data_IF_994867712177
#
_entry.id   IF_994867712177
#
_cell.length_a   1.000
_cell.length_b   1.000
_cell.length_c   1.000
_cell.angle_alpha   90.00
_cell.angle_beta   90.00
_cell.angle_gamma   90.00
#
_symmetry.space_group_name_H-M   'P 1'
#
loop_
_entity.id
_entity.type
_entity.pdbx_description
1 polymer ?
#
# COMPACT_ATOMS: atom_id res chain seq x y z
N UNK A 1 -0.96 -33.62 6.05
CA UNK A 1 -0.92 -32.63 6.82
C UNK A 1 -0.70 -33.21 8.49
N UNK A 2 0.33 -33.17 9.19
CA UNK A 2 0.63 -33.43 10.50
C UNK A 2 -0.25 -33.11 11.46
N UNK A 3 -0.42 -33.81 12.15
CA UNK A 3 -1.49 -33.71 13.40
C UNK A 3 -1.37 -32.22 14.33
N UNK A 4 -0.24 -31.79 14.69
CA UNK A 4 0.42 -30.54 15.05
C UNK A 4 -0.36 -29.28 14.02
N UNK A 5 -0.65 -29.34 13.18
CA UNK A 5 -1.23 -28.12 12.26
C UNK A 5 -2.54 -28.54 12.14
N UNK A 6 -3.28 -29.46 12.51
CA UNK A 6 -4.57 -29.37 12.82
C UNK A 6 -4.86 -28.92 14.31
N UNK A 7 -3.97 -29.54 15.28
CA UNK A 7 -4.56 -28.91 16.42
C UNK A 7 -4.07 -27.31 16.54
N UNK A 8 -3.54 -26.87 16.53
CA UNK A 8 -3.04 -25.40 16.23
C UNK A 8 -4.07 -24.45 15.62
N UNK A 9 -4.61 -25.01 14.21
CA UNK A 9 -5.76 -24.42 14.02
C UNK A 9 -7.13 -24.66 14.23
N UNK A 10 -7.67 -25.31 15.45
CA UNK A 10 -8.66 -25.79 16.01
C UNK A 10 -8.82 -24.76 17.12
N UNK A 11 -7.14 -24.43 17.51
CA UNK A 11 -7.05 -23.33 19.22
C UNK A 11 -7.26 -21.98 18.40
N UNK A 12 -7.05 -21.31 17.37
CA UNK A 12 -7.19 -20.51 16.84
C UNK A 12 -8.69 -19.97 16.76
N UNK A 13 -9.62 -21.33 16.26
CA UNK A 13 -11.07 -21.09 16.04
C UNK A 13 -11.61 -21.21 17.01
N UNK A 14 -11.17 -21.48 18.10
CA UNK A 14 -11.56 -21.39 19.63
C UNK A 14 -11.57 -20.03 20.15
N UNK A 15 -10.83 -19.03 19.96
CA UNK A 15 -10.53 -18.15 20.47
C UNK A 15 -10.66 -16.33 19.67
N UNK A 16 -11.08 -17.24 18.64
CA UNK A 16 -11.59 -16.36 17.61
C UNK A 16 -12.96 -15.93 17.32
N UNK A 17 -14.17 -15.53 17.46
CA UNK A 17 -15.28 -15.70 17.53
C UNK A 17 -15.87 -16.45 15.81
N UNK A 18 -17.13 -16.48 15.42
CA UNK A 18 -17.43 -17.10 14.03
C UNK A 18 -16.74 -16.04 12.87
N UNK A 19 -15.80 -16.31 12.37
CA UNK A 19 -15.61 -16.02 11.24
C UNK A 19 -16.42 -16.06 9.74
N UNK A 20 -16.14 -14.70 9.40
CA UNK A 20 -16.99 -14.47 7.93
C UNK A 20 -16.17 -15.79 7.42
N UNK A 21 -16.93 -16.84 6.41
CA UNK A 21 -16.10 -17.69 6.15
C UNK A 21 -15.67 -17.29 5.05
N UNK A 22 -13.87 -17.77 4.56
CA UNK A 22 -13.34 -16.73 3.73
C UNK A 22 -13.58 -17.82 2.42
N UNK A 23 -14.31 -17.43 1.78
CA UNK A 23 -14.89 -18.09 0.14
C UNK A 23 -13.75 -18.57 -0.29
N UNK A 24 -13.26 -20.31 -0.12
CA UNK A 24 -12.86 -21.05 -1.19
C UNK A 24 -13.17 -20.51 -2.66
N UNK A 25 -12.15 -19.86 -2.82
CA UNK A 25 -12.13 -19.74 -4.56
C UNK A 25 -11.44 -20.67 -5.53
N UNK A 26 -12.40 -21.46 -5.86
CA UNK A 26 -11.63 -22.55 -6.77
C UNK A 26 -11.18 -22.06 -8.06
N UNK A 27 -9.68 -22.13 -7.95
CA UNK A 27 -8.94 -21.92 -9.60
C UNK A 27 -7.25 -21.30 -9.25
N UNK A 28 -6.85 -20.46 -8.54
CA UNK A 28 -5.27 -20.79 -8.43
C UNK A 28 -4.68 -21.13 -6.43
N UNK A 29 -4.82 -21.70 -6.49
CA UNK A 29 -3.73 -21.98 -4.58
C UNK A 29 -2.46 -21.52 -4.74
N UNK A 30 -2.57 -20.04 -4.58
CA UNK A 30 -0.73 -19.90 -4.44
C UNK A 30 -0.82 -20.59 -2.83
N UNK A 31 0.10 -20.92 -2.25
CA UNK A 31 0.22 -21.67 -1.55
C UNK A 31 0.27 -20.22 -0.04
N UNK A 32 -0.73 -20.14 1.00
CA UNK A 32 -1.00 -19.70 1.85
C UNK A 32 -1.01 -20.11 3.19
N UNK A 33 0.35 -19.88 3.70
CA UNK A 33 0.39 -20.60 5.25
C UNK A 33 -0.33 -19.67 6.43
N UNK A 34 -1.59 -19.89 6.82
CA UNK A 34 -1.45 -18.84 8.38
C UNK A 34 -0.47 -19.54 9.72
N UNK A 35 0.34 -18.59 10.24
CA UNK A 35 1.07 -19.10 11.12
C UNK A 35 1.23 -18.26 12.28
N UNK A 36 0.68 -18.66 13.70
CA UNK A 36 0.42 -17.17 14.53
C UNK A 36 -0.45 -16.00 13.94
N UNK A 37 -1.38 -16.08 13.20
CA UNK A 37 -1.76 -14.93 12.97
C UNK A 37 -1.37 -14.80 11.76
N UNK A 38 -0.53 -14.77 11.12
CA UNK A 38 0.10 -14.31 9.95
C UNK A 38 0.00 -14.99 8.78
N UNK A 39 -0.27 -14.33 7.63
CA UNK A 39 -0.54 -14.74 6.56
C UNK A 39 0.88 -15.20 5.72
N UNK A 40 1.46 -16.03 5.70
CA UNK A 40 2.44 -16.34 4.38
C UNK A 40 2.24 -16.21 2.82
N UNK A 41 2.58 -15.26 1.96
CA UNK A 41 1.73 -15.49 0.57
C UNK A 41 3.14 -15.89 -0.14
N UNK A 42 3.15 -17.00 -0.88
CA UNK A 42 4.26 -17.77 -1.46
C UNK A 42 3.86 -17.42 -3.24
N UNK A 43 4.59 -16.45 -3.49
CA UNK A 43 4.15 -16.23 -5.49
C UNK A 43 5.37 -14.85 -6.08
N UNK A 44 6.13 -15.64 -6.97
CA UNK A 44 6.99 -14.76 -7.85
C UNK A 44 7.85 -14.95 -6.96
N UNK A 45 8.60 -16.24 -5.92
CA UNK A 45 9.88 -16.05 -5.79
C UNK A 45 10.07 -14.87 -4.61
N UNK A 46 9.13 -14.46 -4.26
CA UNK A 46 9.34 -14.01 -2.93
C UNK A 46 8.41 -14.42 -1.64
N UNK A 47 8.50 -14.08 -0.38
CA UNK A 47 7.66 -14.23 0.89
C UNK A 47 7.30 -12.93 1.36
N UNK A 48 5.80 -12.68 1.09
CA UNK A 48 5.11 -11.52 1.87
C UNK A 48 4.64 -12.10 2.99
N UNK A 49 4.60 -11.57 4.13
CA UNK A 49 4.16 -11.82 5.45
C UNK A 49 3.32 -10.36 6.01
N UNK A 50 1.75 -11.04 6.22
CA UNK A 50 1.17 -10.17 6.66
C UNK A 50 0.82 -10.55 8.24
N UNK A 51 0.88 -9.81 8.80
CA UNK A 51 -0.03 -9.94 10.10
C UNK A 51 -1.50 -9.73 10.21
N UNK A 52 -2.58 -10.57 10.49
CA UNK A 52 -3.69 -10.68 10.45
C UNK A 52 -4.68 -10.60 11.82
N UNK A 53 -3.33 -10.56 13.03
CA UNK A 53 -3.63 -10.52 14.23
C UNK A 53 -4.44 -9.46 14.43
N UNK A 54 -4.15 -8.24 13.56
CA UNK A 54 -4.99 -6.75 13.78
C UNK A 54 -5.80 -6.49 12.72
N UNK A 55 -7.05 -7.41 12.80
CA UNK A 55 -7.87 -7.13 11.85
C UNK A 55 -8.35 -5.54 11.59
N UNK A 56 -8.99 -5.44 9.78
CA UNK A 56 -9.16 -4.45 9.64
C UNK A 56 -10.59 -3.66 10.97
N UNK A 57 -9.79 -3.23 11.74
CA UNK A 57 -10.60 -2.68 12.78
C UNK A 57 -10.57 -1.68 13.10
N UNK A 58 -11.12 -0.62 12.66
CA UNK A 58 -11.38 0.92 12.66
C UNK A 58 -10.02 1.23 12.34
N UNK A 59 -10.05 1.52 10.60
CA UNK A 59 -9.24 2.48 9.55
C UNK A 59 -7.76 1.46 9.61
N UNK A 60 -7.03 0.64 10.21
CA UNK A 60 -5.54 0.05 10.41
C UNK A 60 -5.78 -0.98 9.48
N UNK A 61 -4.71 -1.14 8.32
CA UNK A 61 -3.94 -2.26 8.03
C UNK A 61 -2.88 -3.01 8.81
N UNK A 62 -3.33 -4.03 8.44
CA UNK A 62 -2.30 -5.09 9.24
C UNK A 62 -0.56 -4.94 9.25
N UNK A 63 0.20 -4.73 9.69
CA UNK A 63 1.69 -4.59 9.45
C UNK A 63 2.43 -5.75 8.57
N UNK A 64 2.57 -5.17 7.77
CA UNK A 64 3.32 -6.54 6.54
C UNK A 64 5.03 -6.43 6.63
N UNK A 65 5.34 -7.86 6.29
CA UNK A 65 7.42 -7.93 6.40
C UNK A 65 7.43 -8.21 4.79
N UNK A 66 8.07 -7.46 3.89
CA UNK A 66 8.70 -8.06 2.99
C UNK A 66 10.35 -8.87 3.15
N UNK A 67 10.97 -8.55 1.89
CA UNK A 67 12.20 -9.25 1.96
C UNK A 67 13.04 -8.52 2.89
N UNK A 68 13.03 -6.91 1.98
CA UNK A 68 13.75 -5.69 3.03
C UNK A 68 13.01 -4.31 4.26
N UNK A 69 11.61 -4.77 3.85
CA UNK A 69 10.87 -4.05 3.84
C UNK A 69 9.97 -4.28 5.54
N UNK A 70 9.72 -3.30 6.44
CA UNK A 70 8.46 -3.44 7.34
C UNK A 70 7.68 -2.28 7.14
N UNK A 71 6.40 -2.80 6.94
CA UNK A 71 5.43 -1.43 6.50
C UNK A 71 4.59 -1.38 7.67
N UNK A 72 4.11 -0.30 8.45
CA UNK A 72 3.67 -0.08 9.72
C UNK A 72 3.03 0.67 9.59
N UNK A 73 1.95 1.11 10.26
CA UNK A 73 1.15 2.15 10.55
C UNK A 73 2.10 3.33 10.68
N UNK A 74 1.59 4.68 10.25
CA UNK A 74 2.91 5.51 10.17
C UNK A 74 1.91 6.68 12.03
N UNK A 75 2.50 6.47 12.62
CA UNK A 75 2.74 7.58 14.03
C UNK A 75 3.08 8.97 13.90
N UNK A 76 2.28 9.74 14.93
CA UNK A 76 2.42 11.18 14.83
C UNK A 76 4.00 11.32 15.40
N UNK A 77 4.58 10.34 15.98
CA UNK A 77 5.90 10.07 16.10
C UNK A 77 6.96 10.46 15.07
N UNK A 78 6.08 9.99 13.89
CA UNK A 78 7.08 9.60 12.35
C UNK A 78 6.94 11.22 11.74
N UNK A 79 6.44 11.98 12.53
CA UNK A 79 6.07 13.37 11.37
C UNK A 79 7.72 14.22 10.91
N UNK A 80 8.52 13.65 12.03
CA UNK A 80 10.21 14.27 11.79
C UNK A 80 10.56 14.20 10.63
N UNK A 81 10.59 12.30 10.40
CA UNK A 81 10.86 11.66 9.44
C UNK A 81 9.92 11.72 8.14
N UNK A 82 8.85 11.84 8.21
CA UNK A 82 8.06 12.50 7.54
C UNK A 82 8.13 13.43 6.43
N UNK A 83 8.53 14.34 7.52
CA UNK A 83 8.91 15.70 6.74
C UNK A 83 10.49 16.02 6.03
N UNK A 84 11.27 14.68 6.87
CA UNK A 84 12.43 14.96 5.85
C UNK A 84 12.17 14.37 4.14
N UNK A 85 11.55 13.81 3.74
CA UNK A 85 11.67 13.83 2.22
C UNK A 85 10.14 14.31 2.03
N UNK A 86 9.22 14.83 2.77
CA UNK A 86 7.50 15.43 2.52
C UNK A 86 8.05 16.88 2.13
N UNK A 87 9.13 17.49 2.78
CA UNK A 87 9.25 18.84 2.71
C UNK A 87 10.35 18.97 1.11
N UNK A 88 10.66 18.27 0.78
CA UNK A 88 11.32 18.28 -0.65
C UNK A 88 10.41 18.37 -2.02
N UNK A 89 10.83 19.46 -2.73
CA UNK A 89 9.97 19.77 -3.72
C UNK A 89 10.10 18.84 -4.89
N UNK A 90 11.20 17.90 -5.17
CA UNK A 90 11.34 16.65 -6.13
C UNK A 90 10.56 15.63 -5.89
N UNK A 91 10.57 15.24 -3.90
CA UNK A 91 9.63 14.29 -3.83
C UNK A 91 7.95 14.75 -4.35
N UNK A 92 7.65 15.94 -3.80
CA UNK A 92 6.13 16.15 -3.73
C UNK A 92 5.34 16.88 -4.81
N UNK A 93 6.29 17.32 -5.51
CA UNK A 93 5.43 18.18 -6.84
C UNK A 93 5.38 17.05 -8.10
N UNK A 94 5.98 15.58 -8.21
CA UNK A 94 5.78 15.09 -8.71
C UNK A 94 4.45 13.80 -8.43
N UNK A 95 4.18 14.22 -6.86
CA UNK A 95 3.15 13.06 -6.87
C UNK A 95 2.10 14.57 -6.56
N UNK A 96 1.99 15.71 -6.56
CA UNK A 96 0.34 15.65 -7.30
C UNK A 96 0.46 17.64 -5.53
N UNK A 97 1.46 17.38 -4.52
CA UNK A 97 0.86 18.53 -4.12
C UNK A 97 2.45 19.26 -3.27
N UNK A 98 2.12 20.39 -2.47
CA UNK A 98 3.13 21.53 -2.26
C UNK A 98 3.75 20.48 -1.51
N UNK A 99 5.24 20.92 -1.17
CA UNK A 99 5.82 20.41 -0.19
C UNK A 99 5.61 20.75 1.60
N UNK A 100 5.66 19.99 2.54
CA UNK A 100 5.20 20.62 3.96
C UNK A 100 6.01 21.44 4.44
N UNK A 101 5.77 22.71 4.95
CA UNK A 101 6.08 23.73 5.52
C UNK A 101 6.89 23.57 6.90
N UNK A 102 6.47 22.56 7.79
CA UNK A 102 7.03 22.39 8.95
C UNK A 102 6.78 20.77 9.30
N UNK A 103 7.38 20.04 10.30
CA UNK A 103 7.17 19.35 11.67
C UNK A 103 5.75 19.11 11.66
N UNK A 104 5.45 19.95 12.41
CA UNK A 104 3.71 20.42 12.49
C UNK A 104 2.89 19.83 11.80
N UNK A 105 3.23 20.38 10.53
CA UNK A 105 2.12 20.23 9.40
C UNK A 105 2.01 18.75 9.32
N UNK A 106 2.99 18.23 9.66
CA UNK A 106 2.87 16.80 9.36
C UNK A 106 2.50 16.13 10.50
N UNK A 107 2.47 16.17 11.70
CA UNK A 107 1.68 15.88 13.15
C UNK A 107 0.08 16.21 12.72
N UNK A 108 -0.23 17.29 12.40
CA UNK A 108 -1.49 17.47 12.00
C UNK A 108 -2.28 16.85 10.91
N UNK A 109 -1.32 16.29 9.68
CA UNK A 109 -1.72 15.36 8.97
C UNK A 109 -1.90 14.13 9.38
N UNK A 110 -1.29 13.76 10.35
CA UNK A 110 -1.12 12.32 11.01
C UNK A 110 -2.19 11.97 11.96
N UNK A 111 -2.67 12.84 13.23
CA UNK A 111 -3.38 13.19 13.89
C UNK A 111 -4.91 13.67 13.32
N UNK A 112 -5.19 14.84 12.23
CA UNK A 112 -6.62 14.85 11.92
C UNK A 112 -6.76 14.57 10.78
N UNK A 113 -5.96 14.87 9.68
CA UNK A 113 -6.61 14.69 8.31
C UNK A 113 -6.37 13.24 7.76
N UNK A 114 -5.75 12.36 7.82
CA UNK A 114 -5.11 10.80 7.66
C UNK A 114 -6.20 10.15 8.29
N UNK A 115 -6.88 10.18 9.24
CA UNK A 115 -7.75 9.33 9.95
C UNK A 115 -9.33 9.89 9.11
N UNK A 116 -9.58 10.89 8.70
CA UNK A 116 -10.88 11.28 7.94
C UNK A 116 -11.11 11.08 6.97
N UNK A 117 -10.16 10.15 6.18
CA UNK A 117 -9.84 9.74 4.90
C UNK A 117 -10.79 8.42 4.93
N UNK A 118 -10.58 7.82 6.20
CA UNK A 118 -11.90 6.80 6.26
C UNK A 118 -13.31 6.87 6.84
N UNK A 119 -13.38 8.02 7.74
CA UNK A 119 -14.69 8.70 8.11
C UNK A 119 -15.37 8.87 6.48
N UNK A 120 -15.03 9.85 5.71
CA UNK A 120 -15.40 10.44 4.78
C UNK A 120 -15.33 9.54 3.35
N UNK A 121 -14.35 8.55 2.88
CA UNK A 121 -14.24 7.84 2.03
C UNK A 121 -13.77 6.41 2.21
N UNK A 122 -13.94 5.66 2.96
CA UNK A 122 -13.29 4.66 3.02
C UNK A 122 -12.16 4.28 2.97
N UNK A 123 -11.29 4.92 2.86
CA UNK A 123 -10.59 4.79 2.54
C UNK A 123 -8.92 4.33 3.78
N UNK A 124 -8.54 3.35 3.95
CA UNK A 124 -7.85 3.23 5.13
C UNK A 124 -6.74 3.68 5.26
N UNK A 125 -5.88 3.88 6.54
CA UNK A 125 -4.74 4.24 6.85
C UNK A 125 -3.37 3.63 5.97
N UNK A 126 -2.53 4.07 5.44
CA UNK A 126 -1.52 3.54 4.59
C UNK A 126 -0.16 2.84 5.86
N UNK A 127 0.61 2.79 5.21
CA UNK A 127 1.96 2.66 5.86
C UNK A 127 3.12 3.58 5.33
N UNK A 128 3.86 3.37 6.70
CA UNK A 128 5.01 3.89 6.83
C UNK A 128 5.91 2.97 5.87
N UNK A 129 7.28 3.13 4.98
CA UNK A 129 7.99 2.60 4.63
C UNK A 129 9.08 2.16 5.26
N UNK A 130 9.69 0.97 6.29
CA UNK A 130 10.98 0.96 7.02
C UNK A 130 11.71 0.14 6.37
N UNK A 131 13.03 0.11 6.63
CA UNK A 131 13.82 -1.22 6.32
C UNK A 131 13.92 -2.15 7.53
N UNK A 132 14.07 -3.58 7.04
CA UNK A 132 13.77 -4.12 8.20
C UNK A 132 15.43 -3.77 9.01
N UNK A 133 15.30 -3.93 10.26
CA UNK A 133 16.33 -3.74 11.43
C UNK A 133 16.35 -2.53 11.64
N UNK A 134 15.30 -1.44 11.08
CA UNK A 134 15.59 0.03 12.08
C UNK A 134 13.93 0.25 11.75
N UNK A 135 13.60 1.17 12.65
CA UNK A 135 12.33 1.92 13.03
C UNK A 135 11.83 3.13 12.12
N UNK A 136 12.82 3.63 11.72
CA UNK A 136 13.32 4.82 10.83
C UNK A 136 12.12 4.73 9.33
N UNK A 137 11.29 5.73 9.57
CA UNK A 137 10.17 5.92 8.50
C UNK A 137 11.21 6.31 7.17
N UNK A 138 11.43 5.70 6.03
CA UNK A 138 11.97 6.37 4.94
C UNK A 138 11.38 6.63 3.99
N UNK A 139 9.81 6.36 3.92
CA UNK A 139 9.08 6.37 2.60
C UNK A 139 7.40 6.15 3.35
N UNK A 140 6.67 7.05 2.24
CA UNK A 140 5.07 6.29 2.43
C UNK A 140 4.38 5.79 1.73
N UNK A 141 3.37 4.43 1.49
CA UNK A 141 2.57 3.80 0.64
C UNK A 141 1.18 3.97 1.24
N UNK A 142 0.04 4.03 0.20
CA UNK A 142 -0.53 3.90 0.69
C UNK A 142 -1.73 4.57 -0.52
N UNK A 143 -3.29 4.10 0.15
CA UNK A 143 -4.72 4.25 -1.01
C UNK A 143 -4.59 5.75 -0.56
N UNK A 144 -4.83 6.68 -1.83
CA UNK A 144 -5.12 7.79 -1.80
C UNK A 144 -6.64 8.60 -2.14
N UNK A 145 -7.04 7.76 -3.41
CA UNK A 145 -8.43 8.22 -4.19
C UNK A 145 -8.93 6.53 -4.03
N UNK A 146 -10.71 7.30 -3.69
CA UNK A 146 -11.45 6.15 -4.04
C UNK A 146 -12.25 6.35 -5.56
N UNK A 147 -12.20 5.23 -5.84
CA UNK A 147 -13.10 5.97 -7.70
C UNK A 147 -14.21 4.77 -7.82
N UNK A 148 -14.20 4.16 -6.79
CA UNK A 148 -15.71 3.24 -7.02
C UNK A 148 -15.70 2.21 -5.64
N UNK A 149 -16.26 1.81 -5.04
CA UNK A 149 -16.78 0.67 -4.31
C UNK A 149 -15.61 0.10 -4.03
N UNK A 150 -14.94 -0.75 -5.11
CA UNK A 150 -14.20 -1.73 -4.79
C UNK A 150 -12.82 -1.27 -5.95
N UNK A 151 -12.48 0.10 -6.37
CA UNK A 151 -11.72 0.65 -7.09
C UNK A 151 -10.76 1.88 -6.26
N UNK A 152 -9.69 1.49 -5.89
CA UNK A 152 -8.76 1.95 -5.13
C UNK A 152 -7.04 2.98 -5.71
N UNK A 153 -6.89 4.46 -5.94
CA UNK A 153 -6.20 4.49 -6.14
C UNK A 153 -4.76 4.44 -5.24
N UNK A 154 -4.09 4.06 -5.70
CA UNK A 154 -2.36 4.29 -4.87
C UNK A 154 -1.23 5.19 -5.40
N UNK A 155 -0.76 5.62 -3.72
CA UNK A 155 -0.06 6.85 -4.08
C UNK A 155 1.15 6.08 -3.33
N UNK A 156 2.59 6.96 -3.64
CA UNK A 156 3.48 6.53 -2.78
C UNK A 156 4.79 7.98 -2.66
N UNK A 157 5.46 8.13 -1.34
CA UNK A 157 6.63 8.92 -1.62
C UNK A 157 7.97 7.60 -1.05
N UNK A 158 8.36 8.59 -1.09
CA UNK A 158 10.14 8.09 -1.02
C UNK A 158 11.57 8.84 -0.99
N UNK A 159 12.01 8.93 0.38
CA UNK A 159 13.30 9.90 0.59
C UNK A 159 14.25 9.88 -0.86
N UNK A 160 14.91 10.65 -1.37
CA UNK A 160 15.44 10.58 -2.26
C UNK A 160 17.04 9.49 -2.25
N UNK A 161 17.39 9.65 -1.36
CA UNK A 161 18.49 8.23 -1.18
C UNK A 161 18.29 6.94 -1.25
N UNK A 162 16.96 6.54 -1.07
CA UNK A 162 16.63 5.14 -1.43
C UNK A 162 15.97 5.19 -2.82
N UNK A 163 16.36 6.18 -3.68
CA UNK A 163 15.37 5.90 -5.08
C UNK A 163 16.37 4.57 -5.47
N UNK A 164 16.18 4.52 -6.94
CA UNK A 164 16.42 3.77 -7.77
C UNK A 164 16.65 2.09 -7.38
N UNK A 165 16.54 1.84 -6.13
CA UNK A 165 16.92 0.31 -5.25
C UNK A 165 15.61 -0.31 -5.18
N UNK A 166 14.58 0.16 -6.02
CA UNK A 166 13.47 -0.92 -6.37
C UNK A 166 12.50 -0.95 -4.75
N UNK A 167 12.67 -0.04 -4.19
CA UNK A 167 11.80 -0.01 -2.83
C UNK A 167 10.18 0.22 -2.58
N UNK A 168 10.27 1.38 -3.36
CA UNK A 168 8.71 1.52 -3.86
C UNK A 168 8.15 0.40 -4.43
N UNK A 169 8.66 -0.79 -5.47
CA UNK A 169 8.06 -1.58 -6.28
C UNK A 169 7.85 -2.93 -5.05
N UNK A 170 8.77 -3.03 -4.52
CA UNK A 170 8.80 -4.04 -3.48
C UNK A 170 7.47 -3.61 -2.08
N UNK A 171 7.29 -2.38 -2.01
CA UNK A 171 6.34 -1.96 -0.51
C UNK A 171 4.81 -2.01 -1.63
N UNK A 172 4.98 -1.38 -2.58
CA UNK A 172 3.69 -1.70 -3.49
C UNK A 172 2.90 -3.41 -4.36
N UNK A 173 4.15 -3.84 -4.21
CA UNK A 173 3.68 -5.56 -4.29
C UNK A 173 3.26 -5.94 -3.42
N UNK A 174 3.24 -5.55 -1.86
CA UNK A 174 2.83 -5.94 -0.62
C UNK A 174 1.38 -5.03 -0.85
N UNK A 175 1.09 -3.61 -0.75
CA UNK A 175 0.05 -3.33 -1.13
C UNK A 175 -0.95 -3.73 -1.17
N UNK A 176 -0.12 -4.33 -2.95
CA UNK A 176 -1.25 -4.79 -3.97
C UNK A 176 -1.97 -6.06 -3.34
N UNK A 177 -1.27 -7.09 -2.75
CA UNK A 177 -1.73 -8.14 -2.02
C UNK A 177 -2.68 -7.71 -1.33
N UNK A 178 -2.72 -6.85 -0.35
CA UNK A 178 -3.56 -5.68 1.19
C UNK A 178 -4.75 -5.93 -0.28
N UNK A 179 -4.71 -5.11 -1.05
CA UNK A 179 -5.76 -4.74 -1.74
C UNK A 179 -6.79 -5.20 -2.17
N UNK A 180 -5.99 -6.68 -3.16
CA UNK A 180 -7.03 -7.54 -3.79
C UNK A 180 -7.48 -8.83 -2.89
N UNK A 181 -6.33 -9.25 -1.74
CA UNK A 181 -7.17 -10.22 -1.01
C UNK A 181 -7.41 -9.57 0.22
N UNK A 182 -7.29 -8.40 1.07
CA UNK A 182 -7.74 -8.23 2.39
C UNK A 182 -9.40 -7.21 2.33
N UNK A 183 -9.07 -5.72 1.53
CA UNK A 183 -9.95 -4.82 1.48
C UNK A 183 -10.64 -5.42 -0.35
N UNK A 184 -10.55 -6.95 -0.64
CA UNK A 184 -11.55 -7.25 -1.90
C UNK A 184 -11.80 -6.26 -3.09
N UNK A 185 -10.95 -5.10 -3.40
CA UNK A 185 -10.62 -4.58 -4.31
C UNK A 185 -11.28 -5.36 -5.89
N UNK A 186 -11.74 -4.82 -6.68
CA UNK A 186 -11.83 -5.31 -8.53
C UNK A 186 -10.53 -4.79 -9.03
N UNK A 187 -10.29 -3.52 -8.88
CA UNK A 187 -9.03 -2.65 -9.38
C UNK A 187 -8.10 -1.69 -8.65
N UNK A 188 -7.13 -1.89 -8.70
CA UNK A 188 -5.84 -0.36 -8.51
C UNK A 188 -5.83 0.58 -9.08
N UNK A 189 -5.36 1.37 -9.26
CA UNK A 189 -5.55 2.66 -10.08
C UNK A 189 -3.60 2.63 -9.52
N UNK A 190 -3.03 3.78 -10.23
CA UNK A 190 -2.03 4.87 -10.31
C UNK A 190 -1.84 5.40 -11.14
N UNK A 191 -2.02 7.31 -10.50
CA UNK A 191 -2.19 8.54 -11.59
C UNK A 191 -0.75 8.60 -11.31
N UNK A 192 0.33 9.08 -12.47
CA UNK A 192 1.00 10.36 -12.35
C UNK A 192 1.01 11.07 -13.73
N UNK A 193 1.97 12.38 -13.55
CA UNK A 193 1.95 13.15 -14.40
C UNK A 193 2.78 12.96 -15.30
N UNK A 194 2.92 12.98 -16.85
CA UNK A 194 3.59 12.32 -18.08
C UNK A 194 5.28 12.74 -17.62
N UNK A 195 5.86 13.71 -17.11
CA UNK A 195 7.16 14.16 -16.80
C UNK A 195 7.61 13.04 -15.68
N UNK A 196 6.38 12.67 -14.81
CA UNK A 196 7.11 11.49 -13.72
C UNK A 196 7.44 10.23 -14.32
N UNK A 197 8.58 9.69 -14.79
CA UNK A 197 8.91 8.58 -15.10
C UNK A 197 9.26 7.64 -14.37
N UNK A 198 9.37 8.22 -13.35
CA UNK A 198 9.66 7.19 -12.26
C UNK A 198 8.58 6.47 -11.74
N UNK A 199 7.33 6.84 -11.98
CA UNK A 199 6.12 6.38 -11.25
C UNK A 199 5.50 5.81 -12.58
N UNK A 200 5.80 6.20 -13.83
CA UNK A 200 5.40 4.93 -14.98
C UNK A 200 6.24 3.85 -15.02
N UNK A 201 7.66 3.98 -14.79
CA UNK A 201 8.35 2.40 -14.50
C UNK A 201 7.56 1.66 -13.12
N UNK A 202 7.60 2.04 -12.22
CA UNK A 202 6.65 1.85 -10.95
C UNK A 202 5.41 0.81 -11.29
N UNK A 203 4.62 1.45 -12.29
CA UNK A 203 3.29 0.70 -12.69
C UNK A 203 3.34 -0.42 -13.56
N UNK A 204 4.48 0.10 -15.16
CA UNK A 204 5.26 -0.97 -16.08
C UNK A 204 5.38 -2.08 -15.36
N UNK A 205 6.59 -1.84 -14.20
CA UNK A 205 6.92 -3.45 -13.37
C UNK A 205 6.22 -4.12 -12.73
N UNK A 206 4.94 -3.35 -12.17
CA UNK A 206 3.69 -4.10 -11.28
C UNK A 206 2.78 -4.50 -12.47
N UNK A 207 3.02 -4.17 -13.35
CA UNK A 207 2.52 -4.63 -15.05
C UNK A 207 0.89 -4.14 -15.06
N UNK A 208 0.71 -2.91 -14.50
CA UNK A 208 -0.11 -1.98 -14.88
C UNK A 208 -0.13 -1.77 -16.23
N UNK A 209 -1.74 -1.86 -16.84
CA UNK A 209 -2.22 -1.33 -18.17
C UNK A 209 -2.04 0.16 -18.34
N UNK A 210 -1.71 1.00 -19.07
CA UNK A 210 -2.09 2.43 -19.36
C UNK A 210 -3.44 2.43 -20.00
N UNK A 211 -4.37 2.72 -18.76
CA UNK A 211 -5.49 3.09 -19.42
C UNK A 211 -5.90 4.30 -20.26
N UNK A 212 -5.63 5.40 -20.04
CA UNK A 212 -5.92 6.69 -20.32
C UNK A 212 -4.50 7.97 -20.33
N UNK A 213 -4.51 8.46 -20.87
CA UNK A 213 -3.69 10.33 -21.32
C UNK A 213 -4.43 11.39 -21.43
N UNK A 214 -5.20 11.76 -20.32
CA UNK A 214 -5.62 13.39 -20.67
C UNK A 214 -4.54 14.09 -20.67
N UNK A 215 -4.87 15.15 -21.70
CA UNK A 215 -3.92 16.15 -22.32
C UNK A 215 -3.78 17.21 -21.80
N UNK A 216 -2.68 18.05 -22.20
CA UNK A 216 -3.39 19.69 -21.39
C UNK A 216 -3.47 19.78 -19.93
N UNK A 217 -3.59 18.99 -18.70
CA UNK A 217 -4.03 19.29 -17.38
C UNK A 217 -3.04 20.05 -16.84
N UNK A 218 -3.28 20.40 -15.43
CA UNK A 218 -2.61 21.59 -14.96
C UNK A 218 -2.01 20.28 -14.12
N UNK A 219 -0.65 20.30 -13.62
CA UNK A 219 -0.24 19.49 -12.41
C UNK A 219 -0.57 20.90 -11.10
N UNK A 220 0.39 20.40 -9.86
CA UNK A 220 0.24 20.89 -8.99
C UNK A 220 0.73 22.33 -8.43
N UNK A 221 1.87 22.70 -9.13
CA UNK A 221 2.40 24.05 -9.54
C UNK A 221 1.89 24.75 -11.05
N UNK A 222 0.73 24.51 -11.75
CA UNK A 222 -0.28 25.18 -12.69
C UNK A 222 0.77 24.79 -13.51
N UNK A 223 1.74 23.66 -14.16
CA UNK A 223 2.08 23.76 -15.31
C UNK A 223 1.35 22.97 -15.91
N UNK A 224 1.40 22.94 -17.27
CA UNK A 224 0.83 22.32 -18.45
C UNK A 224 1.23 20.65 -18.94
N UNK A 225 0.92 19.80 -18.70
CA UNK A 225 1.32 18.10 -19.13
C UNK A 225 0.15 17.10 -19.27
N UNK A 226 0.64 16.09 -19.61
CA UNK A 226 -0.32 15.17 -19.78
C UNK A 226 -0.26 14.45 -18.08
N UNK A 227 -1.89 13.81 -17.70
CA UNK A 227 -2.12 13.29 -16.69
C UNK A 227 -2.40 11.50 -17.35
N UNK A 228 -1.73 10.57 -16.68
CA UNK A 228 -1.51 9.28 -17.28
C UNK A 228 -2.72 8.39 -15.90
N UNK A 229 -3.18 8.04 -16.69
CA UNK A 229 -3.85 6.78 -15.26
C UNK A 229 -3.31 5.21 -15.71
N UNK A 230 -3.11 4.68 -14.98
CA UNK A 230 -2.80 3.15 -15.16
C UNK A 230 -3.73 2.29 -13.90
N UNK A 231 -3.92 1.33 -14.84
CA UNK A 231 -5.40 0.25 -14.13
C UNK A 231 -4.28 -1.04 -13.84
N UNK A 232 -4.75 -1.90 -12.49
CA UNK A 232 -4.63 -3.83 -12.60
C UNK A 232 -5.55 -4.00 -12.02
N UNK A 233 -6.37 -4.37 -12.61
CA UNK A 233 -7.33 -5.68 -12.29
C UNK A 233 -6.91 -6.69 -11.76
N UNK A 234 -8.01 -7.23 -10.59
CA UNK A 234 -7.15 -8.70 -9.56
C UNK A 234 -7.49 -9.73 -10.73
N UNK A 235 -8.20 -10.07 -11.79
CA UNK A 235 -7.78 -11.03 -12.72
C UNK A 235 -6.67 -11.02 -12.99
N UNK A 236 -5.67 -10.22 -13.38
CA UNK A 236 -4.73 -10.01 -14.20
C UNK A 236 -3.61 -10.09 -12.93
N UNK A 237 -3.79 -9.43 -11.84
CA UNK A 237 -2.65 -9.89 -10.58
C UNK A 237 -2.97 -11.61 -10.62
N UNK A 238 -4.21 -12.28 -9.98
CA UNK A 238 -4.32 -13.83 -9.75
C UNK A 238 -3.80 -14.57 -11.20
N UNK A 239 -3.74 -14.30 -12.18
CA UNK A 239 -3.18 -14.74 -13.54
C UNK A 239 -1.58 -14.53 -13.80
N UNK A 240 -0.96 -14.08 -12.94
CA UNK A 240 0.69 -14.28 -12.79
C UNK A 240 1.42 -15.58 -12.12
#
# INVERSE_FOLDING_TARGET
MSKLVADGYNEIKKAAGPWPEIGWYRGVIRPCHVWQGRIFISGMGREIMINILGQIEDNKLPDIETERLYLRERLVSDAKEIFAYASLAEVTWPAGFPPAESVEEEENYLENIMPKRWIEQKIPSGYGICLKGTDEVIGSIDFNNRHADDVLEMGYLLHPDYWGQGIVTEAARALLEVGFTLLNLHKIEIECYGYNKASQRIAEKLGFTLESRVRDRKDAQGKRCNLLRYGLLRSEWEGR
#
